data_IF_956998206644
#
_entry.id   IF_956998206644
#
_cell.length_a   1.000
_cell.length_b   1.000
_cell.length_c   1.000
_cell.angle_alpha   90.00
_cell.angle_beta   90.00
_cell.angle_gamma   90.00
#
_symmetry.space_group_name_H-M   'P 1'
#
loop_
_entity.id
_entity.type
_entity.pdbx_description
1 polymer ?
#
# COMPACT_ATOMS: atom_id res chain seq x y z
N UNK A 1 12.54 37.79 -6.06
CA UNK A 1 12.86 36.74 -4.95
C UNK A 1 12.16 35.41 -5.62
N UNK A 2 12.75 34.32 -6.13
CA UNK A 2 11.79 33.48 -6.31
C UNK A 2 11.40 32.72 -4.65
N UNK A 3 10.29 32.07 -4.36
CA UNK A 3 9.99 31.94 -3.07
C UNK A 3 11.13 30.16 -3.04
N UNK A 4 11.70 29.63 -1.92
CA UNK A 4 12.23 29.03 -2.35
C UNK A 4 11.24 27.47 -2.35
N UNK A 5 10.99 26.59 -3.20
CA UNK A 5 10.32 25.72 -3.07
C UNK A 5 10.52 25.22 -2.29
N UNK A 6 9.46 24.64 -1.20
CA UNK A 6 9.37 23.55 -0.55
C UNK A 6 9.32 21.97 -0.56
N UNK A 7 11.10 21.56 -0.57
CA UNK A 7 10.84 19.76 -0.99
C UNK A 7 9.55 19.58 -0.88
N UNK A 8 8.85 19.17 -1.88
CA UNK A 8 7.75 18.35 -2.10
C UNK A 8 8.13 17.22 -1.50
N UNK A 9 7.23 16.57 -0.10
CA UNK A 9 7.51 15.24 0.22
C UNK A 9 6.77 14.04 -0.32
N UNK A 10 6.72 12.80 -0.31
CA UNK A 10 6.54 11.57 -1.30
C UNK A 10 5.69 10.75 -0.48
N UNK A 11 4.55 10.57 -0.55
CA UNK A 11 3.56 9.65 -0.38
C UNK A 11 3.75 8.13 -1.65
N UNK A 12 4.21 6.75 -1.31
CA UNK A 12 4.13 5.91 -2.05
C UNK A 12 3.22 5.20 -1.49
N UNK A 13 1.70 4.95 -2.04
CA UNK A 13 1.16 3.48 -1.96
C UNK A 13 1.30 2.40 -2.79
N UNK A 14 1.43 0.93 -2.31
CA UNK A 14 2.25 -0.01 -2.89
C UNK A 14 1.41 -0.96 -2.18
N UNK A 15 0.56 -1.68 -3.12
CA UNK A 15 -0.04 -3.49 -3.13
C UNK A 15 0.98 -4.30 -2.86
N UNK A 16 0.77 -5.53 -1.94
CA UNK A 16 1.60 -6.34 -1.44
C UNK A 16 1.98 -7.08 -3.07
N UNK A 17 2.93 -7.89 -3.11
CA UNK A 17 2.76 -8.65 -4.30
C UNK A 17 1.69 -9.85 -4.11
N UNK A 18 1.79 -10.93 -4.90
CA UNK A 18 0.78 -12.00 -4.85
C UNK A 18 1.00 -13.01 -3.65
N UNK A 19 0.10 -13.39 -3.24
CA UNK A 19 -0.18 -14.24 -2.34
C UNK A 19 -0.59 -15.32 -2.94
N UNK A 20 0.08 -16.56 -1.88
CA UNK A 20 -0.65 -18.09 -2.28
C UNK A 20 -2.58 -18.40 -2.50
N UNK A 21 -3.10 -17.22 -1.63
CA UNK A 21 -4.38 -17.43 -2.17
C UNK A 21 -4.98 -16.23 -2.93
N UNK A 22 -4.21 -15.69 -3.57
CA UNK A 22 -4.30 -15.00 -5.32
C UNK A 22 -4.18 -15.76 -6.28
N UNK A 23 -2.73 -16.86 -6.01
CA UNK A 23 -2.68 -17.61 -7.19
C UNK A 23 -3.61 -18.63 -7.22
N UNK A 24 -4.62 -19.21 -6.28
CA UNK A 24 -5.83 -19.93 -5.94
C UNK A 24 -6.93 -19.51 -6.38
N UNK A 25 -6.95 -18.29 -6.44
CA UNK A 25 -8.44 -17.51 -6.91
C UNK A 25 -9.41 -17.71 -5.95
N UNK A 26 -8.67 -17.64 -4.40
CA UNK A 26 -9.72 -17.33 -3.49
C UNK A 26 -9.55 -16.29 -2.67
N UNK A 27 -10.92 -16.41 -1.75
CA UNK A 27 -11.27 -15.08 -0.91
C UNK A 27 -10.25 -14.93 -0.01
N UNK A 28 -8.98 -14.44 0.04
CA UNK A 28 -7.83 -13.98 1.21
C UNK A 28 -8.39 -13.51 2.41
N UNK A 29 -8.93 -12.01 2.23
CA UNK A 29 -9.72 -11.14 3.44
C UNK A 29 -8.24 -10.79 4.07
N UNK A 30 -8.95 -11.03 5.45
CA UNK A 30 -7.77 -11.22 6.67
C UNK A 30 -7.00 -12.09 7.04
N UNK A 31 -6.91 -13.01 6.34
CA UNK A 31 -6.59 -14.21 6.41
C UNK A 31 -4.85 -13.83 6.71
N UNK A 32 -4.13 -14.60 7.33
CA UNK A 32 -2.72 -14.15 7.48
C UNK A 32 -1.78 -15.13 6.42
N UNK A 33 -2.01 -14.86 4.92
CA UNK A 33 -1.34 -16.22 3.94
C UNK A 33 0.14 -15.23 3.41
N UNK A 34 0.91 -15.94 3.19
CA UNK A 34 2.60 -15.18 2.96
C UNK A 34 2.65 -15.15 1.30
N UNK A 35 3.64 -14.36 0.77
CA UNK A 35 3.83 -14.44 -0.87
C UNK A 35 4.26 -15.43 -1.34
N UNK A 36 3.56 -15.60 -2.44
CA UNK A 36 4.70 -16.42 -3.62
C UNK A 36 6.12 -16.21 -3.85
N UNK A 37 6.34 -17.18 -4.64
CA UNK A 37 8.03 -16.63 -5.39
C UNK A 37 7.57 -15.66 -5.99
N UNK A 38 6.36 -15.46 -6.61
CA UNK A 38 6.07 -14.32 -8.03
C UNK A 38 6.02 -13.29 -7.06
N UNK A 39 5.11 -13.45 -5.88
CA UNK A 39 4.76 -12.36 -5.36
C UNK A 39 6.16 -11.53 -4.65
N UNK A 40 7.12 -12.44 -4.58
CA UNK A 40 8.38 -12.14 -3.72
C UNK A 40 9.33 -10.99 -4.71
N UNK A 41 9.52 -11.61 -6.35
CA UNK A 41 9.98 -11.20 -7.19
C UNK A 41 8.97 -9.61 -7.42
N UNK A 42 7.93 -9.40 -7.48
CA UNK A 42 6.79 -8.44 -7.70
C UNK A 42 7.41 -7.34 -6.55
N UNK A 43 7.99 -7.42 -5.52
CA UNK A 43 7.89 -6.53 -4.49
C UNK A 43 9.52 -6.03 -4.57
N UNK A 44 10.73 -7.10 -5.36
CA UNK A 44 11.64 -6.80 -5.62
C UNK A 44 11.82 -6.05 -6.74
N UNK A 45 11.06 -5.85 -7.63
CA UNK A 45 10.31 -4.97 -8.78
C UNK A 45 9.92 -3.69 -8.24
N UNK A 46 8.85 -3.48 -7.63
CA UNK A 46 8.44 -2.52 -6.71
C UNK A 46 8.99 -1.70 -5.79
N UNK A 47 10.26 -2.61 -5.00
CA UNK A 47 11.10 -1.65 -4.52
C UNK A 47 12.38 -1.09 -5.13
N UNK A 48 12.58 -1.42 -6.74
CA UNK A 48 13.59 -0.99 -7.24
C UNK A 48 13.30 0.28 -7.98
N UNK A 49 11.82 0.34 -8.16
CA UNK A 49 11.14 1.43 -8.84
C UNK A 49 10.73 2.46 -7.92
N UNK A 50 10.90 1.94 -6.88
CA UNK A 50 10.88 3.59 -5.60
C UNK A 50 12.08 3.43 -4.82
N UNK A 51 13.40 3.17 -5.56
CA UNK A 51 14.88 3.04 -5.11
C UNK A 51 15.45 4.28 -4.91
N UNK A 52 14.93 5.59 -5.65
CA UNK A 52 15.78 6.74 -5.24
C UNK A 52 14.33 7.42 -4.19
N UNK A 53 13.90 7.06 -3.46
CA UNK A 53 13.18 8.11 -2.69
C UNK A 53 13.48 7.28 -1.07
N UNK A 54 14.42 7.94 -0.70
CA UNK A 54 14.62 8.30 1.58
C UNK A 54 13.30 7.90 1.94
N UNK A 55 12.66 6.55 2.00
CA UNK A 55 11.66 6.62 3.39
C UNK A 55 12.23 6.78 4.79
N UNK A 56 11.13 7.64 5.16
CA UNK A 56 11.59 8.32 6.88
C UNK A 56 10.62 7.09 7.48
N UNK A 57 9.85 6.70 7.18
CA UNK A 57 8.42 6.33 7.71
C UNK A 57 7.74 5.11 7.18
N UNK A 58 7.75 3.44 7.33
CA UNK A 58 6.65 3.12 6.76
C UNK A 58 5.68 2.25 7.37
N UNK A 59 4.57 2.29 6.92
CA UNK A 59 2.75 1.52 7.32
C UNK A 59 2.82 0.76 6.53
N UNK A 60 2.48 -0.37 7.46
CA UNK A 60 2.05 -2.09 7.11
C UNK A 60 0.66 -2.47 7.88
N UNK A 61 -0.25 -3.28 6.74
CA UNK A 61 -1.08 -3.78 7.79
C UNK A 61 -0.52 -5.06 8.88
N UNK A 62 -1.29 -5.92 9.62
CA UNK A 62 -0.53 -7.05 10.59
C UNK A 62 -0.39 -7.89 9.42
N UNK A 63 -0.80 -8.10 8.67
CA UNK A 63 -0.80 -9.20 7.92
C UNK A 63 0.93 -9.55 6.77
N UNK A 64 1.17 -10.63 7.23
CA UNK A 64 2.55 -10.92 6.91
C UNK A 64 2.77 -10.68 5.50
N UNK A 65 1.99 -10.74 4.58
CA UNK A 65 2.14 -10.26 2.73
C UNK A 65 2.75 -8.75 2.93
N UNK A 66 1.73 -8.16 3.20
CA UNK A 66 2.14 -6.61 3.25
C UNK A 66 3.81 -6.05 4.08
N UNK A 67 4.20 -6.72 5.28
CA UNK A 67 5.35 -7.50 6.06
C UNK A 67 6.16 -7.33 5.14
N UNK A 68 6.33 -8.22 4.74
CA UNK A 68 6.80 -8.96 3.83
C UNK A 68 7.45 -8.29 2.44
N UNK A 69 6.20 -8.12 1.71
CA UNK A 69 6.73 -6.78 0.64
C UNK A 69 7.15 -5.67 0.86
N UNK A 70 7.09 -4.95 2.46
CA UNK A 70 8.15 -3.71 2.49
C UNK A 70 9.24 -3.46 2.90
N UNK A 71 9.48 -4.91 3.42
CA UNK A 71 10.78 -5.70 4.16
C UNK A 71 11.51 -5.84 2.93
N UNK A 72 11.12 -6.72 1.52
CA UNK A 72 11.66 -7.07 0.36
C UNK A 72 11.61 -5.73 -0.32
N UNK A 73 11.02 -4.89 -0.46
CA UNK A 73 10.89 -3.97 -1.20
C UNK A 73 12.22 -2.86 -0.84
N UNK A 74 12.60 -2.36 0.35
CA UNK A 74 13.52 -1.92 0.76
C UNK A 74 14.72 -1.97 0.80
N UNK A 75 14.73 -3.59 0.55
CA UNK A 75 16.62 -4.37 0.40
C UNK A 75 17.10 -3.17 -0.98
N UNK A 76 16.01 -2.78 -2.15
CA UNK A 76 16.53 -2.52 -3.07
C UNK A 76 16.45 -0.95 -2.96
N UNK A 77 16.44 -0.07 -2.19
CA UNK A 77 16.29 1.11 -1.48
C UNK A 77 18.51 1.73 -1.26
N UNK A 78 18.81 2.71 -2.40
CA UNK A 78 19.60 3.16 -2.65
C UNK A 78 20.06 4.06 -1.67
N UNK A 79 19.69 4.47 -0.73
CA UNK A 79 19.85 5.25 0.70
C UNK A 79 20.34 4.13 1.97
N UNK A 80 20.26 2.41 1.50
CA UNK A 80 20.79 1.52 2.52
C UNK A 80 20.20 1.56 3.99
N UNK A 81 19.65 2.54 4.10
CA UNK A 81 18.57 2.43 5.11
C UNK A 81 17.88 0.88 5.96
N UNK A 82 17.86 0.32 6.77
CA UNK A 82 17.55 -0.80 7.37
C UNK A 82 15.71 -0.55 7.93
N UNK A 83 14.39 -1.33 7.57
CA UNK A 83 13.55 -1.01 7.92
C UNK A 83 13.63 -2.30 9.30
N UNK A 84 13.35 -1.37 10.43
CA UNK A 84 12.66 -1.78 11.65
C UNK A 84 11.68 -2.13 11.94
N UNK A 85 10.82 -3.41 12.06
CA UNK A 85 9.30 -3.24 12.61
C UNK A 85 9.09 -2.72 14.10
N UNK A 86 8.46 -1.76 14.53
CA UNK A 86 7.94 -1.37 15.95
C UNK A 86 6.68 -2.01 16.07
N UNK A 87 7.18 -2.70 17.30
CA UNK A 87 6.17 -3.51 18.16
C UNK A 87 5.40 -2.37 18.79
N UNK A 88 4.19 -3.20 18.36
CA UNK A 88 2.46 -2.52 19.06
C UNK A 88 2.08 -1.55 18.21
N UNK A 89 2.34 -1.74 16.83
CA UNK A 89 1.65 -0.43 15.77
C UNK A 89 1.72 0.85 16.36
N UNK A 90 1.03 1.57 15.52
CA UNK A 90 1.44 3.31 15.31
C UNK A 90 0.15 3.90 16.79
N UNK A 91 -0.44 3.14 16.91
CA UNK A 91 -1.83 3.77 17.99
C UNK A 91 -2.13 3.08 19.58
N UNK A 92 -1.76 1.67 19.42
CA UNK A 92 -2.01 0.61 20.80
C UNK A 92 -2.18 1.47 21.94
N UNK A 93 -2.78 0.59 22.85
CA UNK A 93 -3.29 0.59 24.55
C UNK A 93 -3.00 -0.60 24.69
N UNK A 94 -1.96 -0.58 25.23
CA UNK A 94 -0.79 -1.82 25.83
C UNK A 94 -0.60 -1.59 27.21
N UNK A 95 -0.06 -3.26 28.07
CA UNK A 95 0.51 -2.72 28.74
C UNK A 95 1.70 -2.28 29.33
N UNK A 96 2.55 -1.66 28.20
CA UNK A 96 3.29 -0.44 28.58
C UNK A 96 2.52 0.45 27.82
N UNK A 97 2.23 1.40 28.76
CA UNK A 97 1.14 2.94 28.42
C UNK A 97 2.07 3.34 27.20
N UNK A 98 1.61 4.47 26.74
CA UNK A 98 1.77 5.68 25.86
C UNK A 98 3.06 6.04 25.78
N UNK A 99 4.03 6.09 27.28
CA UNK A 99 5.04 6.95 27.74
C UNK A 99 6.16 5.54 27.44
N UNK A 100 6.12 4.45 27.40
CA UNK A 100 7.30 3.53 27.26
C UNK A 100 7.18 3.17 25.77
N UNK A 101 6.29 2.98 24.87
CA UNK A 101 6.36 3.17 23.82
C UNK A 101 7.03 4.29 22.85
N UNK A 102 6.23 5.30 23.71
CA UNK A 102 7.04 6.78 22.92
C UNK A 102 8.34 6.85 23.37
N UNK A 103 9.00 6.22 24.51
CA UNK A 103 10.39 5.71 24.88
C UNK A 103 10.92 4.73 23.74
N UNK A 104 10.43 3.63 23.60
CA UNK A 104 10.96 2.82 22.17
C UNK A 104 10.89 4.31 21.21
N UNK A 105 10.28 4.62 20.67
CA UNK A 105 9.80 5.47 19.64
C UNK A 105 10.99 6.65 19.53
N UNK A 106 10.99 6.91 20.72
CA UNK A 106 12.25 8.02 21.34
C UNK A 106 13.52 8.10 21.50
N UNK A 107 13.17 6.63 21.50
CA UNK A 107 15.01 5.64 22.27
C UNK A 107 15.57 4.65 20.86
N UNK A 108 14.65 4.65 19.78
CA UNK A 108 14.68 4.50 18.42
C UNK A 108 15.05 5.68 17.52
N UNK A 109 14.28 6.52 18.10
CA UNK A 109 14.64 8.24 17.34
C UNK A 109 15.77 8.60 17.83
N UNK A 110 16.24 8.03 19.07
CA UNK A 110 17.47 9.06 19.88
C UNK A 110 19.05 8.00 19.93
N UNK A 111 18.37 6.91 19.36
CA UNK A 111 19.47 5.79 18.50
C UNK A 111 19.55 6.03 17.33
N UNK A 112 18.91 6.77 16.50
CA UNK A 112 18.75 7.36 15.28
C UNK A 112 19.61 8.68 14.80
N UNK A 113 19.61 9.67 16.34
CA UNK A 113 20.13 10.87 16.44
C UNK A 113 21.53 10.68 17.05
N UNK A 114 21.97 9.62 17.73
CA UNK A 114 23.12 9.34 17.71
C UNK A 114 24.61 8.54 16.59
N UNK A 115 23.66 7.83 15.87
CA UNK A 115 24.58 7.18 15.04
C UNK A 115 24.15 7.80 13.50
N UNK A 116 24.96 7.28 12.70
CA UNK A 116 24.98 7.28 11.54
C UNK A 116 23.28 6.87 10.87
N UNK A 117 22.63 7.25 10.55
CA UNK A 117 21.11 5.69 11.39
C UNK A 117 20.80 5.16 10.14
N UNK A 118 21.03 4.47 9.91
CA UNK A 118 20.91 3.72 8.81
C UNK A 118 19.44 2.90 9.20
N UNK A 119 18.21 3.25 9.86
CA UNK A 119 17.25 2.51 9.78
C UNK A 119 15.79 3.51 9.63
N UNK A 120 14.68 2.93 9.32
CA UNK A 120 13.50 3.41 8.74
C UNK A 120 12.30 2.20 9.82
N UNK A 121 11.65 3.20 10.82
CA UNK A 121 10.62 2.59 11.12
C UNK A 121 9.20 1.87 10.14
N UNK A 122 8.81 0.65 10.69
CA UNK A 122 7.69 -0.13 10.01
C UNK A 122 6.47 -0.03 11.17
N UNK A 123 5.32 0.71 10.90
CA UNK A 123 4.66 0.32 11.40
C UNK A 123 3.73 -0.52 11.45
N UNK A 124 2.61 -1.48 11.86
CA UNK A 124 1.87 -2.07 11.49
C UNK A 124 0.52 -1.76 12.16
N UNK A 125 -0.56 -1.89 11.57
CA UNK A 125 -2.17 -0.79 12.33
C UNK A 125 -2.64 -1.87 11.51
N UNK A 126 -4.27 -2.55 12.22
CA UNK A 126 -5.35 -3.24 11.61
C UNK A 126 -6.02 -1.96 11.20
N UNK A 127 -6.04 -0.89 10.88
CA UNK A 127 -6.86 -0.28 9.82
C UNK A 127 -6.19 -0.10 8.71
N UNK A 128 -4.82 -0.69 8.47
CA UNK A 128 -4.70 -1.08 6.90
C UNK A 128 -4.61 -2.20 6.74
N UNK A 129 -5.23 -3.55 7.02
CA UNK A 129 -5.39 -4.89 6.61
C UNK A 129 -6.35 -4.92 5.96
N UNK A 130 -6.91 -6.00 4.81
CA UNK A 130 -7.57 -6.23 3.89
C UNK A 130 -9.14 -6.05 4.00
N UNK A 131 -9.94 -5.84 3.15
CA UNK A 131 -11.60 -6.03 3.74
C UNK A 131 -11.72 -7.06 4.16
N UNK A 132 -12.04 -7.45 5.27
CA UNK A 132 -12.80 -9.05 5.81
C UNK A 132 -14.16 -9.37 5.06
N UNK A 133 -13.34 -11.04 4.55
CA UNK A 133 -14.83 -10.87 3.83
C UNK A 133 -15.65 -12.01 4.25
N UNK A 134 -15.05 -12.24 5.85
CA UNK A 134 -16.14 -13.29 6.57
C UNK A 134 -16.31 -14.77 6.49
N UNK A 135 -17.42 -15.22 5.72
CA UNK A 135 -18.06 -16.45 5.54
C UNK A 135 -17.35 -16.68 4.10
N UNK A 136 -17.05 -15.58 3.10
CA UNK A 136 -16.30 -16.29 1.95
C UNK A 136 -14.80 -16.45 1.77
N UNK A 137 -14.13 -15.83 2.75
CA UNK A 137 -12.50 -15.77 3.38
C UNK A 137 -12.48 -17.97 2.63
N UNK A 138 -11.33 -18.42 2.13
CA UNK A 138 -10.86 -19.42 1.44
C UNK A 138 -11.31 -20.30 0.37
N UNK A 139 -12.82 -19.46 0.11
CA UNK A 139 -14.17 -20.39 -1.17
C UNK A 139 -12.93 -19.54 -2.17
N UNK A 140 -13.62 -20.49 -2.93
CA UNK A 140 -13.48 -19.59 -4.65
C UNK A 140 -14.67 -19.46 -5.21
N UNK A 141 -14.66 -18.24 -6.31
CA UNK A 141 -15.55 -18.02 -6.80
C UNK A 141 -16.62 -18.99 -6.95
N UNK A 142 -16.75 -19.75 -7.66
CA UNK A 142 -17.60 -21.22 -7.68
C UNK A 142 -18.15 -21.45 -6.91
N UNK A 143 -17.33 -21.80 -5.77
CA UNK A 143 -17.51 -22.67 -4.55
C UNK A 143 -18.55 -21.41 -3.32
N UNK A 144 -18.10 -20.48 -3.26
CA UNK A 144 -19.04 -19.45 -2.36
C UNK A 144 -20.38 -19.75 -3.74
N UNK A 145 -20.23 -19.08 -4.54
CA UNK A 145 -21.66 -19.21 -5.53
C UNK A 145 -22.06 -20.20 -5.32
N UNK A 146 -21.83 -21.63 -5.20
CA UNK A 146 -22.95 -22.61 -4.79
C UNK A 146 -23.44 -22.72 -3.15
N UNK A 147 -22.13 -22.44 -2.31
CA UNK A 147 -22.96 -22.44 -0.98
C UNK A 147 -24.00 -21.05 -0.62
N UNK A 148 -23.55 -20.27 -1.15
CA UNK A 148 -24.36 -19.06 -0.68
C UNK A 148 -25.32 -17.90 -2.33
N UNK A 149 -25.31 -18.66 -3.49
CA UNK A 149 -25.85 -18.05 -4.27
C UNK A 149 -25.09 -17.11 -5.03
N UNK A 150 -25.28 -17.14 -6.33
CA UNK A 150 -24.48 -16.39 -7.31
C UNK A 150 -24.68 -14.97 -7.30
N UNK A 151 -26.44 -14.73 -7.25
CA UNK A 151 -26.68 -13.14 -7.41
C UNK A 151 -26.10 -12.57 -5.84
N UNK A 152 -26.39 -13.25 -4.67
CA UNK A 152 -25.59 -13.07 -3.12
C UNK A 152 -24.25 -12.85 -3.25
N UNK A 153 -23.45 -13.36 -4.25
CA UNK A 153 -21.73 -13.42 -4.14
C UNK A 153 -21.24 -12.07 -4.93
N UNK A 154 -22.22 -12.26 -6.01
CA UNK A 154 -22.05 -10.41 -6.97
C UNK A 154 -22.15 -9.36 -6.11
N UNK A 155 -23.72 -9.57 -5.03
CA UNK A 155 -23.87 -8.50 -4.33
C UNK A 155 -22.65 -7.92 -3.10
N UNK A 156 -22.40 -9.08 -2.60
CA UNK A 156 -20.98 -8.83 -1.58
C UNK A 156 -19.73 -8.47 -2.39
N UNK A 157 -19.53 -9.12 -3.42
CA UNK A 157 -18.68 -8.55 -3.73
C UNK A 157 -17.90 -6.98 -4.66
N UNK A 158 -19.43 -6.63 -5.02
CA UNK A 158 -19.98 -5.28 -5.99
C UNK A 158 -20.54 -4.27 -5.41
N UNK A 159 -20.97 -4.42 -4.65
CA UNK A 159 -21.77 -2.99 -3.54
C UNK A 159 -20.65 -2.52 -2.66
N UNK A 160 -20.82 -1.57 -2.20
CA UNK A 160 -20.36 -0.59 -1.28
C UNK A 160 -20.26 -1.03 0.02
N UNK A 161 -21.92 -0.58 0.33
CA UNK A 161 -22.49 -0.73 1.53
C UNK A 161 -22.71 -2.64 1.94
N UNK A 162 -22.29 -3.15 1.60
CA UNK A 162 -23.33 -4.67 1.57
C UNK A 162 -22.14 -5.75 2.12
N UNK A 163 -22.35 -6.02 3.15
CA UNK A 163 -22.04 -6.86 3.99
C UNK A 163 -21.49 -8.50 3.82
N UNK A 164 -20.74 -9.35 3.18
CA UNK A 164 -21.15 -10.58 3.79
C UNK A 164 -20.97 -11.18 5.47
N UNK A 165 -21.26 -11.79 5.56
CA UNK A 165 -21.72 -12.77 7.24
C UNK A 165 -20.12 -12.69 7.99
N UNK A 166 -20.48 -12.12 8.92
CA UNK A 166 -18.98 -11.73 9.83
C UNK A 166 -17.93 -11.30 8.88
N UNK A 167 -18.32 -10.41 7.56
CA UNK A 167 -17.02 -9.38 7.37
C UNK A 167 -17.59 -8.06 6.84
N UNK A 168 -16.60 -7.26 6.28
CA UNK A 168 -16.95 -5.74 6.33
C UNK A 168 -17.40 -5.91 4.53
N UNK A 169 -18.20 -4.34 4.66
CA UNK A 169 -18.23 -3.93 3.11
C UNK A 169 -16.91 -2.85 2.75
N UNK A 170 -16.85 -2.37 1.48
CA UNK A 170 -16.28 -1.32 0.92
C UNK A 170 -16.25 -0.39 1.81
N UNK A 171 -17.46 0.28 2.31
CA UNK A 171 -17.47 1.08 3.21
C UNK A 171 -16.91 1.34 4.40
N UNK A 172 -16.98 0.07 5.49
CA UNK A 172 -16.34 -0.24 6.67
C UNK A 172 -15.04 -0.19 6.64
N UNK A 173 -14.45 -0.45 5.72
CA UNK A 173 -13.13 -0.18 5.20
C UNK A 173 -12.56 0.92 4.91
N UNK A 174 -13.76 1.18 4.23
CA UNK A 174 -13.06 2.77 3.93
C UNK A 174 -13.22 3.94 5.09
N UNK A 175 -14.30 3.62 5.66
CA UNK A 175 -14.53 4.35 6.92
C UNK A 175 -12.93 4.26 7.93
N UNK A 176 -12.41 3.11 8.46
CA UNK A 176 -11.61 2.95 9.12
C UNK A 176 -10.00 3.35 7.91
N UNK A 177 -9.93 3.47 7.27
CA UNK A 177 -8.57 3.37 6.20
C UNK A 177 -8.63 5.04 6.32
N UNK A 178 -9.39 5.62 5.64
CA UNK A 178 -9.29 7.30 5.60
C UNK A 178 -8.87 7.53 7.08
N UNK A 179 -9.51 7.14 8.02
CA UNK A 179 -9.84 7.69 9.38
C UNK A 179 -8.43 7.68 9.74
N UNK A 180 -7.42 6.36 9.81
CA UNK A 180 -5.97 6.52 10.19
C UNK A 180 -5.08 7.24 9.06
N UNK A 181 -5.60 6.94 7.78
CA UNK A 181 -4.89 7.95 6.68
C UNK A 181 -4.76 9.68 6.80
N UNK A 182 -5.68 10.12 7.70
CA UNK A 182 -5.74 11.40 7.71
C UNK A 182 -5.33 11.93 9.04
N UNK A 183 -5.27 10.81 10.59
CA UNK A 183 -5.08 10.48 11.38
C UNK A 183 -3.76 10.27 12.04
N UNK A 184 -2.88 9.91 10.94
CA UNK A 184 -1.55 9.12 11.22
C UNK A 184 -0.46 9.63 9.84
N UNK A 185 -1.42 9.15 9.03
CA UNK A 185 0.07 9.40 7.47
C UNK A 185 -0.30 10.79 7.07
N UNK A 186 -0.69 11.35 7.03
CA UNK A 186 -0.81 12.90 6.76
C UNK A 186 -0.42 13.60 7.47
N UNK A 187 -0.56 14.23 8.69
CA UNK A 187 0.28 14.46 9.97
C UNK A 187 2.07 14.19 9.48
N UNK A 188 2.54 12.62 9.47
CA UNK A 188 3.73 12.87 9.00
C UNK A 188 3.87 13.23 7.93
N UNK A 189 3.35 13.12 6.42
CA UNK A 189 3.67 13.88 5.50
C UNK A 189 3.70 15.59 5.54
N UNK A 190 3.03 16.15 6.55
CA UNK A 190 3.24 17.39 7.11
C UNK A 190 4.72 17.64 7.77
N UNK A 191 5.26 16.82 8.36
CA UNK A 191 6.29 16.28 9.40
C UNK A 191 7.65 16.61 8.31
N UNK A 192 7.31 16.86 7.24
CA UNK A 192 8.38 16.74 6.32
C UNK A 192 8.81 15.12 5.39
N UNK A 193 8.28 14.45 5.94
CA UNK A 193 8.83 12.46 5.71
C UNK A 193 8.10 12.02 4.53
N UNK A 194 9.00 11.46 3.81
CA UNK A 194 8.53 10.55 2.70
C UNK A 194 8.10 9.65 3.49
N UNK A 195 6.46 8.97 3.29
CA UNK A 195 6.03 7.82 3.82
C UNK A 195 5.87 6.97 2.83
N UNK A 196 5.93 5.12 2.90
CA UNK A 196 5.71 4.13 2.18
C UNK A 196 4.74 3.87 2.83
N UNK A 197 3.21 3.48 2.28
CA UNK A 197 2.32 2.94 2.83
C UNK A 197 2.36 1.46 2.05
N UNK A 198 2.74 -0.07 2.75
CA UNK A 198 2.01 -1.03 1.80
C UNK A 198 1.04 -1.68 2.37
N UNK A 199 0.03 -1.96 1.61
CA UNK A 199 -1.11 -2.83 1.71
C UNK A 199 -1.77 -3.56 1.00
N UNK A 200 -3.24 -3.24 0.76
CA UNK A 200 -3.83 -4.33 -0.35
C UNK A 200 -4.80 -3.70 -0.77
N UNK A 201 -5.50 -4.25 -1.69
CA UNK A 201 -6.41 -4.37 -3.10
C UNK A 201 -7.44 -2.99 -2.42
N UNK A 202 -8.17 -3.32 -1.65
CA UNK A 202 -9.43 -2.92 -1.33
C UNK A 202 -8.96 -1.50 -0.21
N UNK A 203 -7.71 -1.54 0.37
CA UNK A 203 -7.53 -0.69 1.61
C UNK A 203 -6.62 0.96 0.94
N UNK A 204 -5.76 0.07 -0.27
CA UNK A 204 -5.01 1.14 -1.43
C UNK A 204 -6.33 2.12 -1.97
N UNK A 205 -7.86 0.72 -2.60
CA UNK A 205 -8.85 1.57 -3.70
C UNK A 205 -9.48 2.83 -2.38
N UNK A 206 -9.52 2.77 -1.23
CA UNK A 206 -9.56 3.29 -0.57
C UNK A 206 -9.61 4.72 -0.30
N UNK A 207 -7.75 4.71 -0.12
CA UNK A 207 -7.03 5.89 -0.05
C UNK A 207 -6.66 6.23 -1.77
N UNK A 208 -6.70 5.79 -2.45
CA UNK A 208 -6.41 6.45 -3.60
C UNK A 208 -7.85 7.09 -4.53
N UNK A 209 -8.87 6.46 -4.04
CA UNK A 209 -10.49 6.71 -4.27
C UNK A 209 -10.32 8.26 -3.21
N UNK A 210 -10.15 8.52 -1.99
CA UNK A 210 -10.17 9.49 -1.30
C UNK A 210 -8.82 10.86 -1.98
N UNK A 211 -7.99 9.91 -2.20
CA UNK A 211 -7.36 11.17 -2.73
C UNK A 211 -7.47 11.73 -4.15
N UNK A 212 -7.97 10.99 -4.71
CA UNK A 212 -8.68 11.37 -6.57
C UNK A 212 -10.22 12.12 -6.76
N UNK A 213 -10.71 11.99 -5.30
CA UNK A 213 -12.05 12.23 -4.87
C UNK A 213 -13.10 11.62 -5.59
N UNK A 214 -12.86 9.76 -5.58
CA UNK A 214 -13.98 9.00 -7.08
C UNK A 214 -15.08 9.11 -6.38
N UNK A 215 -16.05 8.77 -6.94
CA UNK A 215 -17.47 8.35 -6.52
C UNK A 215 -17.37 7.15 -5.97
N UNK A 216 -18.45 6.82 -5.18
CA UNK A 216 -18.67 5.03 -5.14
C UNK A 216 -18.53 4.32 -6.29
N UNK A 217 -19.02 4.30 -7.45
CA UNK A 217 -19.13 3.78 -8.47
C UNK A 217 -17.15 3.59 -9.26
N UNK A 218 -16.87 4.88 -9.03
CA UNK A 218 -15.51 4.83 -9.44
C UNK A 218 -14.45 4.13 -8.96
N UNK A 219 -14.57 4.18 -7.50
CA UNK A 219 -14.03 3.12 -6.43
C UNK A 219 -13.98 1.68 -6.88
N UNK A 220 -15.51 1.57 -7.33
CA UNK A 220 -15.57 0.14 -7.41
C UNK A 220 -15.21 -0.90 -8.81
N UNK A 221 -14.65 0.15 -9.63
CA UNK A 221 -14.07 -0.28 -10.81
C UNK A 221 -12.69 -0.10 -10.36
N UNK A 222 -12.03 0.79 -9.65
CA UNK A 222 -10.76 0.80 -9.31
C UNK A 222 -9.69 -0.14 -8.98
N UNK A 223 -9.03 -0.83 -10.00
CA UNK A 223 -8.07 -2.20 -10.14
C UNK A 223 -6.77 -1.47 -9.49
N UNK A 224 -6.62 -1.96 -8.29
CA UNK A 224 -5.52 -1.54 -7.99
C UNK A 224 -4.17 -3.16 -7.70
N UNK A 225 -2.86 -2.75 -8.74
CA UNK A 225 -2.08 -3.84 -9.43
C UNK A 225 -1.30 -4.41 -7.98
N UNK A 226 -1.17 -5.64 -8.17
CA UNK A 226 0.19 -6.30 -7.26
C UNK A 226 1.37 -5.90 -7.66
N UNK A 227 2.30 -5.44 -6.65
CA UNK A 227 3.60 -5.14 -6.65
C UNK A 227 3.46 -3.26 -7.32
N UNK A 228 3.19 -3.16 -7.87
CA UNK A 228 2.82 -1.46 -8.29
C UNK A 228 3.26 -0.60 -7.47
N UNK A 229 3.80 0.19 -7.85
CA UNK A 229 3.97 1.55 -6.59
C UNK A 229 3.53 2.52 -7.02
N UNK A 230 2.02 2.98 -6.18
CA UNK A 230 1.10 4.57 -6.51
C UNK A 230 2.04 5.84 -6.16
N UNK A 231 2.69 6.64 -6.64
CA UNK A 231 3.07 7.99 -6.24
C UNK A 231 2.54 9.24 -5.77
N UNK A 232 2.82 10.11 -4.98
CA UNK A 232 2.30 10.97 -4.77
C UNK A 232 3.27 12.11 -4.26
N UNK A 233 3.40 12.94 -4.75
CA UNK A 233 3.80 14.82 -4.29
C UNK A 233 3.18 15.23 -3.44
N UNK A 234 3.57 15.84 -2.30
CA UNK A 234 2.43 16.03 -1.25
C UNK A 234 3.30 17.69 -0.83
N UNK A 235 2.18 18.79 -0.81
CA UNK A 235 3.10 20.19 -0.75
C UNK A 235 2.39 20.80 0.49
N UNK A 236 1.88 20.10 1.40
CA UNK A 236 0.93 19.83 2.78
C UNK A 236 -0.48 20.86 2.52
N UNK A 237 -0.90 20.69 1.34
CA UNK A 237 -2.12 20.61 0.74
C UNK A 237 -3.25 20.14 0.27
N UNK A 238 -2.11 19.46 -0.85
CA UNK A 238 -2.72 18.82 -2.29
C UNK A 238 -1.76 17.38 -2.20
N UNK A 239 -2.24 16.77 -3.07
CA UNK A 239 -1.66 15.24 -3.77
C UNK A 239 -1.67 15.44 -5.32
N UNK A 240 -0.48 15.80 -5.28
CA UNK A 240 0.00 15.48 -6.98
C UNK A 240 -0.11 13.97 -7.31
N UNK A 241 -0.36 13.65 -8.24
CA UNK A 241 -0.20 12.21 -8.54
C UNK A 241 1.26 12.53 -9.28
N UNK A 242 2.66 11.15 -8.92
CA UNK A 242 3.64 11.36 -9.19
C UNK A 242 4.07 10.01 -10.38
N UNK A 243 4.53 9.87 -11.16
CA UNK A 243 5.10 8.78 -11.81
C UNK A 243 6.15 8.63 -10.97
N UNK A 244 6.33 7.06 -10.23
CA UNK A 244 7.14 6.47 -9.93
C UNK A 244 8.41 6.02 -10.74
N UNK A 245 9.34 6.83 -11.55
CA UNK A 245 10.15 6.67 -12.84
C UNK A 245 10.45 5.01 -12.49
N UNK A 246 10.55 3.75 -13.36
CA UNK A 246 11.22 2.79 -13.45
C UNK A 246 12.70 3.42 -13.64
N UNK A 247 13.54 2.61 -12.67
CA UNK A 247 14.58 3.05 -12.57
C UNK A 247 15.47 3.29 -14.36
N UNK A 248 16.17 4.50 -14.72
CA UNK A 248 16.98 4.79 -15.64
C UNK A 248 17.83 3.76 -16.33
N UNK A 249 18.31 2.35 -15.57
CA UNK A 249 19.18 1.59 -15.70
C UNK A 249 17.87 0.34 -16.20
N UNK A 250 17.12 0.43 -16.73
CA UNK A 250 16.71 -0.30 -17.92
C UNK A 250 15.95 -0.09 -19.60
N UNK A 251 17.34 0.29 -19.82
CA UNK A 251 17.33 0.06 -21.79
C UNK A 251 18.73 0.25 -21.33
N UNK A 252 19.42 -0.61 -22.30
CA UNK A 252 20.37 -1.12 -22.65
C UNK A 252 19.83 -2.26 -24.06
N UNK A 253 19.51 -1.66 -24.81
CA UNK A 253 20.14 -1.41 -26.43
C UNK A 253 19.00 -1.07 -27.46
N UNK A 254 19.68 -0.25 -28.09
CA UNK A 254 18.80 0.09 -29.97
C UNK A 254 17.99 1.01 -29.67
N UNK A 255 17.81 1.85 -30.59
CA UNK A 255 17.84 2.96 -31.24
C UNK A 255 16.24 3.77 -31.18
N UNK A 256 16.60 4.88 -31.64
CA UNK A 256 15.76 6.21 -32.06
C UNK A 256 14.83 6.76 -30.87
N UNK A 257 14.85 7.84 -30.99
CA UNK A 257 14.74 9.02 -29.63
C UNK A 257 13.06 9.08 -30.40
N UNK A 258 12.19 9.00 -29.45
CA UNK A 258 10.90 9.82 -29.21
C UNK A 258 10.61 9.80 -28.05
N UNK A 259 10.46 11.46 -27.11
CA UNK A 259 10.33 11.47 -25.89
C UNK A 259 8.33 11.94 -26.65
N UNK A 260 7.40 11.05 -26.19
CA UNK A 260 6.60 11.09 -26.14
C UNK A 260 5.87 11.11 -24.68
N UNK A 261 4.98 12.37 -24.93
CA UNK A 261 4.28 12.94 -23.80
C UNK A 261 3.31 11.99 -23.11
N UNK A 262 2.93 12.36 -22.23
CA UNK A 262 2.21 11.52 -20.66
C UNK A 262 0.94 11.85 -20.65
N UNK A 263 0.00 11.21 -22.07
CA UNK A 263 -1.55 11.29 -22.03
C UNK A 263 -1.94 9.54 -22.68
N UNK A 264 -1.02 8.74 -23.08
CA UNK A 264 -1.31 7.51 -23.70
C UNK A 264 -0.91 6.29 -23.45
N UNK A 265 -0.57 5.81 -21.86
CA UNK A 265 -0.39 4.88 -21.25
C UNK A 265 -1.09 4.60 -20.08
N UNK A 266 -2.55 4.13 -20.28
CA UNK A 266 -2.77 2.73 -20.28
C UNK A 266 -4.02 2.58 -21.77
N UNK A 267 -3.96 1.99 -22.65
CA UNK A 267 -5.71 1.65 -23.71
C UNK A 267 -5.80 0.30 -23.09
N UNK A 268 -7.17 0.53 -23.05
CA UNK A 268 -7.76 -1.07 -22.59
C UNK A 268 -7.38 -2.14 -23.07
N UNK A 269 -6.86 -2.11 -24.14
CA UNK A 269 -6.27 -3.54 -24.70
C UNK A 269 -5.26 -4.00 -24.82
N UNK A 270 -4.24 -4.21 -23.79
CA UNK A 270 -2.76 -4.64 -23.65
C UNK A 270 -2.82 -5.46 -22.89
N UNK A 271 -4.10 -5.45 -22.19
CA UNK A 271 -4.33 -6.39 -21.33
C UNK A 271 -5.28 -8.31 -21.78
N UNK A 272 -5.55 -7.92 -23.19
CA UNK A 272 -6.12 -9.07 -23.46
C UNK A 272 -5.47 -10.27 -24.25
N UNK A 273 -4.08 -10.04 -23.96
CA UNK A 273 -3.33 -11.15 -24.42
C UNK A 273 -2.64 -11.98 -24.05
N UNK A 274 -2.86 -12.14 -22.60
CA UNK A 274 -2.43 -12.80 -21.77
C UNK A 274 -3.30 -13.66 -20.43
N UNK A 275 -4.28 -14.18 -21.30
CA UNK A 275 -5.19 -15.26 -20.81
C UNK A 275 -5.02 -16.30 -21.90
#
# INVERSE_FOLDING_TARGET
MRAAERPQNQLVLMRHGESMWNDLKLFTGDVDIPLTEKGINEALAAGKAVSGIDFDIIFTSRLVRSKQTALIAMTQSRYKRVPVIVRGGFHGTGKAGDANRLRLRDAAAKALEHASCLMVPVYADPALNERCYGDLQGLSKEAAARQFGDEQVKLWRRSFDTRPPYGESLQDTAERTVRFFKSTIVPRLDEGRNVLVVAHGNVLRCIISYLSNLSEIEMLRLQVETGLPYGYAYDGSSFAQCCVPPPADSFTDAEEGRIRGLSSLWRKGDIDSLI
#
